data_IF_610317408680
#
_entry.id   IF_610317408680
#
_cell.length_a   1.000
_cell.length_b   1.000
_cell.length_c   1.000
_cell.angle_alpha   90.00
_cell.angle_beta   90.00
_cell.angle_gamma   90.00
#
_symmetry.space_group_name_H-M   'P 1'
#
loop_
_entity.id
_entity.type
_entity.pdbx_description
1 polymer ?
#
# COMPACT_ATOMS: atom_id res chain seq x y z
N UNK A 1 21.83 -1.67 -14.30
CA UNK A 1 21.23 -1.55 -13.62
C UNK A 1 20.59 0.18 -13.13
N UNK A 2 19.70 0.16 -13.60
CA UNK A 2 19.12 1.65 -13.28
C UNK A 2 18.28 1.56 -11.84
N UNK A 3 18.89 2.77 -11.75
CA UNK A 3 18.16 3.23 -9.74
C UNK A 3 18.20 4.41 -9.57
N UNK A 4 16.84 4.34 -8.64
CA UNK A 4 16.54 6.17 -8.59
C UNK A 4 17.75 6.70 -7.37
N UNK A 5 17.62 8.08 -8.05
CA UNK A 5 18.94 8.68 -6.89
C UNK A 5 18.63 8.63 -5.77
N UNK A 6 19.58 7.80 -4.77
CA UNK A 6 19.35 7.70 -3.36
C UNK A 6 19.51 8.74 -2.55
N UNK A 7 19.97 10.13 -3.27
CA UNK A 7 19.87 11.34 -2.28
C UNK A 7 18.23 11.90 -2.23
N UNK A 8 17.99 11.58 -3.45
CA UNK A 8 16.07 11.90 -3.09
C UNK A 8 15.27 10.93 -2.96
N UNK A 9 15.90 10.06 -2.39
CA UNK A 9 15.17 8.96 -2.39
C UNK A 9 15.07 8.54 -1.48
N UNK A 10 13.36 7.91 -0.43
CA UNK A 10 12.84 7.80 1.09
C UNK A 10 13.59 5.95 1.26
N UNK A 11 13.75 6.48 2.63
CA UNK A 11 14.42 5.55 3.09
C UNK A 11 14.13 3.83 2.79
N UNK A 12 12.73 3.70 2.79
CA UNK A 12 12.30 2.65 1.89
C UNK A 12 12.54 1.89 0.57
N UNK A 13 12.77 3.17 -0.33
CA UNK A 13 13.26 2.79 -1.52
C UNK A 13 14.61 2.33 -1.33
N UNK A 14 15.21 3.19 -0.81
CA UNK A 14 16.59 2.74 -0.83
C UNK A 14 16.91 1.47 -0.28
N UNK A 15 16.19 0.73 1.15
CA UNK A 15 15.93 -0.79 1.13
C UNK A 15 15.99 -1.54 0.03
N UNK A 16 14.47 -1.33 -0.35
CA UNK A 16 14.18 -2.03 -1.47
C UNK A 16 15.31 -2.19 -2.88
N UNK A 17 16.26 -0.90 -2.90
CA UNK A 17 17.21 -0.78 -4.07
C UNK A 17 18.16 -2.10 -3.64
N UNK A 18 18.61 -2.01 -2.36
CA UNK A 18 19.92 -2.57 -1.72
C UNK A 18 19.54 -4.08 -1.98
N UNK A 19 18.18 -4.16 -1.33
CA UNK A 19 17.89 -5.65 -1.42
C UNK A 19 18.28 -6.51 -2.80
N UNK A 20 17.33 -5.54 -3.84
CA UNK A 20 17.06 -6.03 -4.99
C UNK A 20 18.76 -6.07 -6.05
N UNK A 21 19.39 -5.59 -5.62
CA UNK A 21 20.83 -5.13 -6.25
C UNK A 21 21.24 -6.46 -5.73
N UNK A 22 21.37 -7.13 -4.33
CA UNK A 22 21.95 -8.37 -4.06
C UNK A 22 21.71 -9.63 -4.73
N UNK A 23 19.57 -9.30 -4.30
CA UNK A 23 19.39 -10.16 -5.69
C UNK A 23 19.74 -10.30 -7.00
N UNK A 24 19.89 -9.32 -7.94
CA UNK A 24 20.57 -9.61 -8.82
C UNK A 24 21.70 -9.66 -9.49
N UNK A 25 22.56 -9.22 -8.13
CA UNK A 25 24.47 -9.85 -7.96
C UNK A 25 23.95 -11.34 -8.08
N UNK A 26 23.39 -11.78 -6.90
CA UNK A 26 23.25 -13.24 -6.92
C UNK A 26 22.56 -14.27 -8.64
N UNK A 27 21.73 -13.50 -9.23
CA UNK A 27 21.14 -14.02 -10.35
C UNK A 27 22.15 -13.81 -11.95
N UNK A 28 22.73 -12.98 -11.53
CA UNK A 28 23.36 -11.78 -13.22
C UNK A 28 24.68 -11.84 -13.04
N UNK A 29 25.57 -12.12 -11.74
CA UNK A 29 27.21 -11.98 -11.14
C UNK A 29 27.63 -9.99 -11.50
N UNK A 30 28.27 -9.51 -11.91
CA UNK A 30 28.87 -8.74 -11.94
C UNK A 30 28.03 -7.42 -12.63
N UNK A 31 27.47 -6.32 -12.25
CA UNK A 31 25.84 -4.96 -12.47
C UNK A 31 27.07 -3.96 -12.85
N UNK A 32 26.91 -3.45 -13.89
CA UNK A 32 27.26 -2.19 -13.69
C UNK A 32 25.73 -0.90 -13.16
N UNK A 33 26.34 -0.40 -12.11
CA UNK A 33 25.06 0.29 -11.38
C UNK A 33 25.02 1.53 -11.83
N UNK A 34 23.80 2.50 -12.28
CA UNK A 34 23.79 4.05 -12.66
C UNK A 34 22.40 4.44 -11.85
N UNK A 35 22.66 5.32 -11.36
CA UNK A 35 21.88 6.30 -10.23
C UNK A 35 21.70 7.12 -11.03
N UNK A 36 20.26 7.60 -11.27
CA UNK A 36 19.43 8.10 -12.50
C UNK A 36 19.05 9.63 -11.84
N UNK A 37 20.25 10.48 -12.54
CA UNK A 37 20.02 11.89 -12.45
C UNK A 37 19.24 12.38 -13.69
N UNK A 38 18.07 13.08 -13.59
CA UNK A 38 17.29 13.44 -14.70
C UNK A 38 17.28 13.81 -15.68
N UNK A 39 18.71 15.76 -15.59
CA UNK A 39 19.45 15.92 -16.34
C UNK A 39 20.99 15.35 -16.97
N UNK A 40 21.01 13.89 -16.78
CA UNK A 40 21.81 13.90 -17.41
C UNK A 40 21.51 12.29 -17.68
N UNK A 41 20.11 11.63 -17.64
CA UNK A 41 20.01 10.08 -18.47
C UNK A 41 19.93 10.59 -19.56
N UNK A 42 19.66 11.24 -20.47
CA UNK A 42 19.90 10.75 -22.28
C UNK A 42 21.49 11.41 -22.13
N UNK A 43 21.99 12.07 -21.93
CA UNK A 43 23.68 12.27 -22.77
C UNK A 43 24.29 10.86 -22.42
N UNK A 44 24.10 9.90 -21.70
CA UNK A 44 24.86 8.65 -21.65
C UNK A 44 23.88 7.53 -22.36
N UNK A 45 23.05 7.94 -23.25
CA UNK A 45 22.22 6.90 -23.69
C UNK A 45 22.64 6.00 -24.97
N UNK A 46 24.26 6.70 -25.58
CA UNK A 46 24.79 5.87 -26.20
C UNK A 46 25.35 4.84 -25.27
N UNK A 47 25.78 5.28 -23.92
CA UNK A 47 26.47 4.01 -23.08
C UNK A 47 25.47 2.91 -22.92
N UNK A 48 24.42 3.09 -22.87
CA UNK A 48 23.80 2.15 -22.32
C UNK A 48 23.03 1.27 -23.86
N UNK A 49 23.61 1.51 -24.94
CA UNK A 49 23.73 0.85 -26.23
C UNK A 49 24.01 -0.96 -25.92
N UNK A 50 25.40 -0.39 -25.57
CA UNK A 50 26.33 -1.85 -25.46
C UNK A 50 25.85 -3.10 -24.41
N UNK A 51 24.44 -2.93 -23.74
CA UNK A 51 23.74 -3.56 -22.95
C UNK A 51 22.84 -4.81 -23.49
N UNK A 52 22.75 -6.16 -23.45
CA UNK A 52 21.53 -6.95 -23.96
C UNK A 52 20.66 -6.69 -22.85
N UNK A 53 20.87 -6.70 -21.96
CA UNK A 53 19.70 -6.36 -20.73
C UNK A 53 19.71 -5.26 -19.89
N UNK A 54 18.80 -4.78 -19.78
CA UNK A 54 18.35 -3.83 -18.51
C UNK A 54 17.56 -3.67 -17.55
N UNK A 55 18.02 -3.99 -16.28
CA UNK A 55 17.05 -3.87 -15.03
C UNK A 55 16.75 -2.45 -14.44
N UNK A 56 15.81 -2.16 -14.42
CA UNK A 56 14.65 -1.17 -13.88
C UNK A 56 14.19 -0.80 -12.67
N UNK A 57 14.62 -0.29 -11.80
CA UNK A 57 13.98 0.48 -10.73
C UNK A 57 13.27 1.35 -10.69
N UNK A 58 14.34 2.42 -10.91
CA UNK A 58 13.66 3.86 -11.71
C UNK A 58 12.51 4.17 -12.18
N UNK A 59 11.74 5.06 -11.38
CA UNK A 59 10.26 5.08 -12.02
C UNK A 59 10.15 6.71 -12.57
N UNK A 60 11.61 7.25 -13.23
CA UNK A 60 10.91 8.81 -13.45
C UNK A 60 10.53 8.97 -14.75
N UNK A 61 10.13 10.10 -15.50
CA UNK A 61 9.75 10.51 -16.44
C UNK A 61 10.61 9.78 -17.59
N UNK A 62 11.84 10.72 -16.99
CA UNK A 62 13.24 10.55 -17.95
C UNK A 62 13.65 8.87 -18.40
N UNK A 63 13.51 8.04 -17.29
CA UNK A 63 13.86 6.59 -17.59
C UNK A 63 12.71 5.77 -18.60
N UNK A 64 11.98 6.24 -18.67
CA UNK A 64 10.81 5.43 -19.52
C UNK A 64 11.11 5.97 -20.43
N UNK A 65 11.34 7.42 -21.05
CA UNK A 65 11.24 7.64 -22.31
C UNK A 65 12.55 7.31 -23.02
N UNK A 66 13.68 6.98 -21.92
CA UNK A 66 15.32 6.72 -22.28
C UNK A 66 14.80 5.33 -22.80
N UNK A 67 14.35 4.26 -21.89
CA UNK A 67 13.97 2.53 -21.87
C UNK A 67 13.41 2.67 -23.54
N UNK A 68 12.26 3.28 -23.47
CA UNK A 68 11.20 3.18 -25.17
C UNK A 68 12.34 4.02 -26.03
N UNK A 69 13.81 4.56 -26.06
CA UNK A 69 13.84 4.72 -27.13
C UNK A 69 15.14 3.87 -27.45
N UNK A 70 15.70 3.67 -26.33
CA UNK A 70 16.83 2.18 -26.83
C UNK A 70 15.43 1.00 -27.31
N UNK A 71 15.37 1.02 -26.52
CA UNK A 71 13.96 -0.44 -27.22
C UNK A 71 13.73 -0.40 -28.56
N UNK A 72 13.12 1.16 -28.86
CA UNK A 72 12.83 1.34 -30.38
C UNK A 72 14.26 1.06 -31.31
N UNK A 73 15.37 1.28 -31.21
CA UNK A 73 16.74 1.32 -32.11
C UNK A 73 16.80 -0.26 -31.60
N UNK A 74 17.17 -0.92 -30.71
CA UNK A 74 17.66 -2.17 -30.63
C UNK A 74 16.62 -3.27 -30.43
N UNK A 75 15.31 -3.09 -30.44
CA UNK A 75 14.15 -4.08 -30.61
C UNK A 75 14.35 -5.49 -29.22
N UNK A 76 14.28 -6.19 -30.26
CA UNK A 76 14.35 -7.62 -29.53
C UNK A 76 16.09 -8.37 -28.82
N UNK A 77 16.96 -7.29 -29.13
CA UNK A 77 18.29 -7.65 -28.91
C UNK A 77 18.60 -7.06 -27.68
N UNK A 78 17.59 -6.06 -26.87
CA UNK A 78 17.75 -5.46 -25.86
C UNK A 78 16.49 -5.97 -24.99
N UNK A 79 16.63 -6.43 -23.52
CA UNK A 79 15.65 -7.03 -22.43
C UNK A 79 15.82 -6.40 -21.40
N UNK A 80 14.65 -6.16 -21.24
CA UNK A 80 14.25 -5.23 -19.84
C UNK A 80 13.58 -5.85 -18.49
N UNK A 81 13.93 -6.21 -17.61
CA UNK A 81 13.39 -6.35 -16.27
C UNK A 81 13.27 -5.12 -15.95
N UNK A 82 11.68 -5.22 -15.54
CA UNK A 82 11.70 -3.83 -14.11
C UNK A 82 11.15 -4.28 -13.47
N UNK A 83 11.42 -3.53 -12.64
CA UNK A 83 10.59 -3.87 -11.20
C UNK A 83 9.10 -2.78 -10.70
N UNK A 84 8.20 -3.58 -10.69
CA UNK A 84 6.51 -2.64 -10.73
C UNK A 84 6.81 -2.05 -9.45
N UNK A 85 7.62 -1.24 -8.80
CA UNK A 85 7.00 -1.17 -7.51
C UNK A 85 5.95 0.07 -7.21
N UNK A 86 5.01 -0.16 -6.87
CA UNK A 86 3.74 0.88 -6.81
C UNK A 86 3.44 1.00 -8.00
N UNK A 87 3.84 1.01 -9.19
CA UNK A 87 3.54 1.34 -10.82
C UNK A 87 1.98 0.44 -11.25
N UNK A 88 1.77 -1.30 -10.25
CA UNK A 88 0.99 -1.70 -10.59
C UNK A 88 -0.47 -1.06 -10.44
N UNK A 89 -0.43 -0.15 -9.30
CA UNK A 89 -0.92 0.50 -8.91
C UNK A 89 -1.53 1.93 -9.62
N UNK A 90 -0.75 1.99 -10.50
CA UNK A 90 -1.47 3.20 -10.99
C UNK A 90 -1.54 2.69 -12.61
N UNK A 91 -1.54 1.47 -13.12
CA UNK A 91 -1.98 1.15 -14.28
C UNK A 91 -0.99 0.89 -15.32
N UNK A 92 0.25 1.30 -14.49
CA UNK A 92 1.39 1.39 -15.48
C UNK A 92 1.02 3.03 -16.49
N UNK A 93 0.24 3.62 -16.23
CA UNK A 93 0.01 4.71 -17.16
C UNK A 93 1.29 5.32 -17.34
N UNK A 94 2.09 5.44 -16.72
CA UNK A 94 3.22 6.04 -17.27
C UNK A 94 4.39 5.80 -18.53
N UNK A 95 4.64 4.26 -18.38
CA UNK A 95 4.71 3.13 -19.54
C UNK A 95 4.44 3.07 -20.65
N UNK A 96 2.63 3.23 -20.42
CA UNK A 96 1.66 3.84 -21.67
C UNK A 96 1.57 5.57 -22.51
N UNK A 97 2.28 6.25 -21.59
CA UNK A 97 2.35 7.35 -21.87
C UNK A 97 3.30 7.93 -22.61
N UNK A 98 4.51 7.30 -22.33
CA UNK A 98 5.52 7.77 -22.58
C UNK A 98 6.08 6.92 -24.15
N UNK A 99 5.86 5.54 -24.16
CA UNK A 99 5.36 5.00 -25.21
C UNK A 99 6.10 3.45 -25.16
N UNK A 100 6.77 3.38 -23.98
CA UNK A 100 7.99 1.85 -23.60
C UNK A 100 6.60 1.30 -23.72
N UNK A 101 5.32 1.16 -23.19
CA UNK A 101 4.58 -0.06 -23.08
C UNK A 101 4.37 -0.88 -25.14
N UNK A 102 4.71 0.18 -25.99
CA UNK A 102 4.23 -0.39 -27.51
C UNK A 102 5.87 -1.28 -27.99
N UNK A 103 6.85 -1.14 -27.30
CA UNK A 103 8.09 -1.60 -27.61
C UNK A 103 8.27 -2.98 -26.63
N UNK A 104 7.55 -2.88 -25.95
CA UNK A 104 7.76 -4.32 -24.62
C UNK A 104 7.55 -5.68 -25.91
N UNK A 105 8.15 -6.88 -25.48
CA UNK A 105 7.99 -7.98 -25.72
C UNK A 105 8.27 -9.19 -24.83
N UNK A 106 7.44 -10.46 -25.43
CA UNK A 106 7.59 -11.50 -24.54
C UNK A 106 9.05 -12.36 -23.84
N UNK A 107 9.97 -11.48 -24.35
CA UNK A 107 11.85 -11.00 -23.33
C UNK A 107 11.67 -10.63 -22.17
N UNK A 108 10.84 -9.61 -22.46
CA UNK A 108 10.49 -8.30 -21.55
C UNK A 108 10.08 -9.15 -19.88
N UNK A 109 10.40 -8.63 -18.50
CA UNK A 109 9.87 -9.04 -17.73
C UNK A 109 9.25 -8.12 -16.75
N UNK A 110 8.57 -8.31 -16.05
CA UNK A 110 8.07 -7.79 -15.09
C UNK A 110 8.34 -8.44 -13.37
N UNK A 111 8.99 -7.85 -12.62
CA UNK A 111 9.00 -7.97 -11.32
C UNK A 111 8.13 -7.69 -10.24
N UNK A 112 7.40 -8.03 -9.37
CA UNK A 112 6.25 -7.43 -8.90
C UNK A 112 6.33 -8.21 -7.45
N UNK A 113 5.94 -7.64 -6.36
CA UNK A 113 5.98 -7.97 -5.32
C UNK A 113 4.78 -8.53 -4.51
N UNK A 114 3.77 -8.98 -5.15
CA UNK A 114 2.89 -9.42 -4.50
C UNK A 114 1.95 -10.13 -5.69
N UNK A 115 1.07 -11.04 -5.35
CA UNK A 115 -0.08 -11.86 -6.29
C UNK A 115 -0.80 -10.93 -7.16
N UNK A 116 -1.33 -9.79 -6.11
CA UNK A 116 -2.33 -8.98 -6.78
C UNK A 116 -1.78 -7.96 -7.75
N UNK A 117 -0.49 -7.38 -7.61
CA UNK A 117 0.46 -6.76 -8.79
C UNK A 117 0.03 -7.93 -10.24
N UNK A 118 0.66 -8.96 -9.73
CA UNK A 118 0.48 -9.82 -11.31
C UNK A 118 -0.21 -10.09 -11.83
N UNK A 119 -1.80 -9.42 -11.65
CA UNK A 119 -3.41 -9.73 -12.01
C UNK A 119 -2.86 -8.58 -12.77
N UNK A 120 -2.81 -7.31 -11.77
CA UNK A 120 -2.96 -6.11 -12.52
C UNK A 120 -1.41 -5.70 -13.32
N UNK A 121 -0.47 -6.39 -13.65
CA UNK A 121 0.11 -6.44 -15.15
C UNK A 121 -0.34 -6.99 -15.75
N UNK A 122 -0.84 -8.22 -15.63
CA UNK A 122 -1.39 -9.24 -17.11
C UNK A 122 -2.19 -8.46 -17.44
N UNK A 123 -2.76 -7.69 -16.85
CA UNK A 123 -4.07 -7.03 -17.80
C UNK A 123 -3.60 -5.94 -18.18
N UNK A 124 -2.68 -5.30 -18.04
CA UNK A 124 -1.87 -4.25 -18.78
C UNK A 124 -1.17 -4.66 -20.28
N UNK A 125 -0.30 -5.75 -19.65
CA UNK A 125 0.45 -5.97 -20.89
C UNK A 125 0.47 -7.80 -20.96
N UNK A 126 -0.70 -8.32 -22.21
CA UNK A 126 -0.32 -9.56 -22.67
C UNK A 126 0.72 -10.14 -23.12
N UNK A 127 1.90 -9.67 -23.15
CA UNK A 127 3.04 -9.73 -24.28
C UNK A 127 4.25 -9.83 -23.57
N UNK A 128 3.98 -9.64 -21.93
CA UNK A 128 5.15 -9.63 -21.36
C UNK A 128 5.41 -10.69 -20.43
N UNK A 129 6.47 -11.32 -19.94
CA UNK A 129 6.37 -11.71 -18.76
C UNK A 129 6.75 -11.08 -17.37
N UNK A 130 5.62 -11.82 -16.34
CA UNK A 130 5.61 -11.41 -14.93
C UNK A 130 5.67 -12.33 -14.10
N UNK A 131 7.07 -12.42 -13.05
CA UNK A 131 7.68 -13.01 -12.25
C UNK A 131 7.47 -12.48 -10.49
N UNK A 132 6.80 -13.29 -10.28
CA UNK A 132 6.90 -12.75 -8.03
C UNK A 132 8.04 -13.16 -7.52
N UNK A 133 8.43 -11.74 -7.41
CA UNK A 133 10.11 -11.84 -6.19
C UNK A 133 9.52 -11.30 -4.86
N UNK A 134 9.00 -11.70 -4.00
CA UNK A 134 8.51 -10.61 -2.63
C UNK A 134 9.96 -10.21 -2.23
N UNK A 135 10.07 -9.30 -1.15
CA UNK A 135 11.07 -8.77 -0.42
C UNK A 135 11.08 -9.86 0.68
N UNK A 136 12.26 -10.77 0.81
CA UNK A 136 12.91 -11.63 2.17
C UNK A 136 13.69 -10.47 2.77
N UNK A 137 13.02 -9.84 3.78
CA UNK A 137 13.57 -9.22 4.56
C UNK A 137 14.79 -10.02 5.89
N UNK A 138 14.21 -10.68 6.07
CA UNK A 138 14.85 -11.80 7.72
C UNK A 138 14.06 -13.02 7.35
N UNK A 139 14.73 -13.71 8.20
CA UNK A 139 14.19 -15.32 8.85
C UNK A 139 13.32 -14.74 9.66
N UNK A 140 12.69 -15.77 9.73
CA UNK A 140 10.80 -16.23 10.43
C UNK A 140 11.60 -16.64 12.09
N UNK A 141 11.18 -15.71 13.04
CA UNK A 141 11.24 -16.18 14.34
C UNK A 141 10.18 -17.20 14.56
N UNK A 142 9.92 -18.22 15.51
CA UNK A 142 8.81 -18.62 16.05
C UNK A 142 8.10 -18.01 16.43
N UNK A 143 6.58 -18.16 16.33
CA UNK A 143 5.13 -17.92 16.47
C UNK A 143 4.99 -17.63 17.98
N UNK A 144 4.84 -16.08 18.85
CA UNK A 144 4.84 -15.23 19.88
C UNK A 144 3.04 -15.51 19.54
N UNK A 145 2.82 -15.76 21.27
CA UNK A 145 1.31 -15.65 21.72
C UNK A 145 0.53 -14.08 21.48
N UNK A 146 -0.46 -14.50 20.82
CA UNK A 146 -0.89 -12.83 20.62
C UNK A 146 -1.06 -12.79 21.89
N UNK A 147 -0.75 -11.07 21.97
CA UNK A 147 -0.80 -9.96 22.66
C UNK A 147 -2.77 -9.22 22.11
N UNK A 148 -3.40 -9.60 22.82
CA UNK A 148 -4.95 -8.85 23.03
C UNK A 148 -4.72 -7.21 23.09
N UNK A 149 -3.77 -7.02 24.10
CA UNK A 149 -3.97 -5.73 25.04
C UNK A 149 -3.15 -4.63 24.26
N UNK A 150 -2.39 -5.11 23.23
CA UNK A 150 -1.69 -4.34 22.59
C UNK A 150 -1.64 -4.42 21.55
N UNK A 151 -1.99 -3.28 20.59
CA UNK A 151 -1.72 -3.53 19.31
C UNK A 151 -0.99 -2.04 18.66
N UNK A 152 -0.27 -2.55 17.66
CA UNK A 152 1.01 -1.89 16.93
C UNK A 152 0.68 -1.43 15.42
N UNK A 153 0.84 -0.44 15.33
CA UNK A 153 0.60 0.52 14.35
C UNK A 153 1.74 1.28 13.38
N UNK A 154 2.73 0.48 12.77
CA UNK A 154 4.17 1.33 12.64
C UNK A 154 3.91 1.85 10.80
N UNK A 155 3.67 3.28 10.60
CA UNK A 155 3.55 3.78 9.25
C UNK A 155 3.83 5.26 9.24
N UNK A 156 3.51 5.45 8.10
CA UNK A 156 3.06 7.40 8.18
C UNK A 156 1.79 7.61 8.48
N UNK A 157 1.39 8.69 9.46
CA UNK A 157 -0.10 8.65 9.97
C UNK A 157 -0.58 9.99 8.76
N UNK A 158 -1.03 9.13 7.75
CA UNK A 158 -2.20 9.89 6.25
C UNK A 158 -3.37 9.06 6.29
N UNK A 159 -4.07 10.09 5.61
CA UNK A 159 -5.28 9.93 4.94
C UNK A 159 -5.04 8.26 4.44
N UNK A 160 -4.16 8.11 3.46
CA UNK A 160 -3.93 6.59 3.18
C UNK A 160 -3.43 5.35 3.24
N UNK A 161 -3.38 5.88 4.69
CA UNK A 161 -3.34 4.52 5.83
C UNK A 161 -4.50 4.21 6.53
N UNK A 162 -5.62 5.07 6.05
CA UNK A 162 -6.51 5.00 6.83
C UNK A 162 -6.95 4.29 7.80
N UNK A 163 -6.39 5.60 8.94
CA UNK A 163 -5.93 5.37 10.23
C UNK A 163 -7.59 5.63 11.40
N UNK A 164 -8.38 6.54 10.08
CA UNK A 164 -9.96 6.53 10.37
C UNK A 164 -10.79 5.08 10.79
N UNK A 165 -10.41 4.53 10.22
CA UNK A 165 -10.90 2.74 9.62
C UNK A 165 -10.06 1.81 11.14
N UNK A 166 -8.64 2.59 11.03
CA UNK A 166 -8.23 1.72 12.13
C UNK A 166 -8.75 1.87 13.24
N UNK A 167 -9.30 3.32 13.91
CA UNK A 167 -9.52 3.92 15.43
C UNK A 167 -11.02 3.05 15.32
N UNK A 168 -11.68 3.29 14.44
CA UNK A 168 -13.24 2.67 14.10
C UNK A 168 -13.31 1.16 14.57
N UNK A 169 -12.43 0.61 13.53
CA UNK A 169 -12.40 -1.28 14.03
C UNK A 169 -11.54 -1.06 15.69
N UNK A 170 -10.91 -0.71 16.51
CA UNK A 170 -9.95 0.04 17.78
C UNK A 170 -11.53 -0.13 18.89
N UNK A 171 -12.24 0.80 17.82
CA UNK A 171 -13.21 1.45 19.46
C UNK A 171 -14.63 0.17 19.33
N UNK A 172 -14.73 -0.69 18.13
CA UNK A 172 -15.28 -2.09 18.42
C UNK A 172 -14.39 -3.16 19.05
N UNK A 173 -13.34 -3.30 18.71
CA UNK A 173 -12.14 -4.17 19.36
C UNK A 173 -11.87 -4.46 20.87
N UNK A 174 -12.27 -2.57 21.50
CA UNK A 174 -12.10 -2.66 22.99
C UNK A 174 -13.58 -2.65 24.19
N UNK A 175 -14.40 -3.15 22.73
CA UNK A 175 -15.54 -3.63 23.59
C UNK A 175 -15.77 -5.15 24.10
N UNK A 176 -14.96 -5.97 23.09
CA UNK A 176 -14.60 -7.35 23.58
C UNK A 176 -13.29 -7.19 24.40
N UNK A 177 -12.18 -6.06 24.12
CA UNK A 177 -10.95 -6.32 24.82
C UNK A 177 -11.05 -5.04 25.74
N UNK A 178 -11.77 -5.00 27.18
CA UNK A 178 -11.63 -3.98 28.21
C UNK A 178 -9.98 -3.77 28.30
N UNK A 179 -9.14 -2.74 28.14
CA UNK A 179 -8.13 -2.16 28.37
C UNK A 179 -7.13 -2.78 27.51
N UNK A 180 -7.68 -2.82 26.27
CA UNK A 180 -6.91 -2.45 25.36
C UNK A 180 -5.93 -1.17 24.97
N UNK A 181 -5.14 -1.39 24.49
CA UNK A 181 -4.06 0.06 23.54
C UNK A 181 -3.68 -0.45 22.36
N UNK A 182 -4.15 0.83 21.38
CA UNK A 182 -3.66 0.64 20.27
C UNK A 182 -2.44 2.24 20.28
N UNK A 183 -1.23 1.27 19.96
CA UNK A 183 0.38 2.19 20.62
C UNK A 183 0.58 3.09 18.64
N UNK A 184 0.53 3.94 17.83
CA UNK A 184 0.71 4.57 16.33
C UNK A 184 1.93 4.80 17.00
N UNK A 185 2.75 4.58 16.21
CA UNK A 185 4.29 5.06 15.44
C UNK A 185 4.39 5.02 14.11
N UNK A 186 4.80 6.53 13.71
CA UNK A 186 5.09 7.22 12.79
C UNK A 186 4.93 8.61 12.51
N UNK A 187 5.20 9.50 11.44
CA UNK A 187 5.25 10.82 11.28
C UNK A 187 3.83 11.19 11.04
N UNK A 188 3.29 12.49 11.05
CA UNK A 188 2.19 13.11 10.41
C UNK A 188 2.71 13.39 8.76
N UNK A 189 1.61 12.56 8.26
CA UNK A 189 1.95 13.01 6.38
C UNK A 189 0.54 13.61 5.99
N UNK A 190 1.13 14.80 5.66
CA UNK A 190 0.15 15.52 5.20
C UNK A 190 0.28 15.33 3.01
N UNK A 191 1.17 14.35 3.02
CA UNK A 191 0.66 14.42 1.75
C UNK A 191 -0.67 13.96 0.14
N UNK A 192 -0.66 15.01 0.04
CA UNK A 192 -2.07 14.67 -0.73
C UNK A 192 -2.45 13.65 -1.42
N UNK A 193 -3.78 12.97 -2.14
CA UNK A 193 -3.78 12.16 -2.56
C UNK A 193 -3.42 12.24 -3.90
N UNK A 194 -2.68 12.09 -4.27
CA UNK A 194 -2.00 12.18 -5.81
C UNK A 194 -3.15 12.44 -7.00
N UNK A 195 -4.08 11.49 -6.87
CA UNK A 195 -4.98 11.31 -7.72
C UNK A 195 -5.87 11.81 -7.36
N UNK A 196 -6.53 12.50 -6.54
CA UNK A 196 -7.96 13.48 -5.75
C UNK A 196 -7.17 14.50 -5.88
N UNK A 197 -6.19 15.32 -6.23
CA UNK A 197 -6.26 17.05 -6.09
C UNK A 197 -6.66 17.02 -4.23
N UNK A 198 -7.17 16.43 -3.51
CA UNK A 198 -7.23 16.69 -2.17
C UNK A 198 -6.10 17.31 -1.14
N UNK A 199 -6.24 18.19 -0.96
CA UNK A 199 -5.36 18.91 0.33
C UNK A 199 -6.06 18.95 1.41
N UNK A 200 -5.95 17.79 2.11
CA UNK A 200 -6.35 17.39 3.46
C UNK A 200 -5.16 18.25 4.42
N UNK A 201 -5.47 19.23 4.62
CA UNK A 201 -4.34 20.71 5.86
C UNK A 201 -4.43 20.40 7.06
N UNK A 202 -5.98 19.53 7.31
CA UNK A 202 -6.26 18.63 8.91
C UNK A 202 -6.26 17.28 9.31
N UNK A 203 -5.78 16.27 8.30
CA UNK A 203 -5.99 14.94 8.49
C UNK A 203 -5.46 14.81 9.98
N UNK A 204 -4.36 15.43 10.62
CA UNK A 204 -4.22 15.08 12.36
C UNK A 204 -5.11 15.43 12.78
N UNK A 205 -5.97 16.67 12.65
CA UNK A 205 -6.92 17.41 13.86
C UNK A 205 -8.30 16.68 13.47
N UNK A 206 -8.81 16.18 12.42
CA UNK A 206 -9.70 14.81 12.14
C UNK A 206 -9.28 13.69 12.92
N UNK A 207 -8.10 13.15 12.93
CA UNK A 207 -7.73 11.92 13.58
C UNK A 207 -7.95 12.12 14.95
N UNK A 208 -7.63 13.64 15.20
CA UNK A 208 -7.22 13.59 17.03
C UNK A 208 -8.66 14.12 17.14
N UNK A 209 -10.04 14.58 17.14
CA UNK A 209 -11.57 14.88 16.92
C UNK A 209 -11.68 13.39 17.01
N UNK A 210 -11.57 12.79 15.90
CA UNK A 210 -12.36 11.33 16.64
C UNK A 210 -11.72 10.42 17.38
N UNK A 211 -10.89 10.58 17.79
CA UNK A 211 -10.11 9.64 19.08
C UNK A 211 -11.11 10.43 20.35
N UNK A 212 -11.30 11.58 20.39
CA UNK A 212 -12.10 12.26 21.52
C UNK A 212 -13.43 11.76 21.73
N UNK A 213 -13.99 11.52 19.77
CA UNK A 213 -15.52 11.57 19.71
C UNK A 213 -15.77 9.99 20.19
N UNK A 214 -14.80 9.04 19.79
CA UNK A 214 -14.49 7.83 20.01
C UNK A 214 -14.63 7.33 21.73
N UNK A 215 -14.39 8.43 22.26
CA UNK A 215 -13.96 8.29 23.83
C UNK A 215 -12.55 6.93 24.04
N UNK A 216 -11.50 7.69 23.13
CA UNK A 216 -10.46 6.51 23.33
C UNK A 216 -9.04 7.31 23.49
N UNK A 217 -9.32 8.66 24.02
CA UNK A 217 -8.30 9.27 24.75
C UNK A 217 -7.03 8.96 25.45
N UNK A 218 -7.40 7.41 26.06
CA UNK A 218 -6.50 7.28 27.52
C UNK A 218 -5.66 5.93 26.40
N UNK A 219 -6.49 5.28 25.10
CA UNK A 219 -5.85 4.28 25.06
C UNK A 219 -5.27 4.27 23.24
N UNK A 220 -5.78 5.44 23.03
CA UNK A 220 -4.86 5.25 21.88
C UNK A 220 -3.51 6.15 21.83
N UNK A 221 -2.42 6.01 21.61
CA UNK A 221 -0.78 6.38 22.22
C UNK A 221 -0.04 6.64 20.80
N UNK A 222 -0.31 8.66 20.91
CA UNK A 222 0.68 8.48 19.38
C UNK A 222 2.37 8.68 19.94
N UNK A 223 3.08 8.00 19.36
CA UNK A 223 4.57 8.22 20.06
C UNK A 223 5.55 8.81 18.87
N UNK A 224 5.23 9.49 17.62
CA UNK A 224 5.81 10.01 17.18
C UNK A 224 6.72 8.94 15.80
N UNK A 225 7.75 9.56 15.09
CA UNK A 225 8.74 8.74 14.37
C UNK A 225 9.62 7.72 15.19
N UNK A 226 10.04 6.99 14.72
CA UNK A 226 11.20 6.34 15.12
C UNK A 226 12.10 5.67 14.32
N UNK A 227 13.19 5.32 14.64
CA UNK A 227 14.43 4.86 13.61
C UNK A 227 14.19 4.06 13.27
N UNK A 228 14.76 3.11 12.36
CA UNK A 228 14.51 1.74 12.27
C UNK A 228 15.50 0.59 13.86
N UNK A 229 16.56 0.76 14.24
CA UNK A 229 16.80 0.24 14.84
C UNK A 229 15.94 0.21 16.57
N UNK A 230 15.39 1.47 16.58
CA UNK A 230 14.17 1.80 17.72
C UNK A 230 12.86 0.32 17.31
N UNK A 231 11.98 0.50 16.49
CA UNK A 231 11.78 -0.79 15.35
C UNK A 231 11.36 -2.00 15.87
N UNK A 232 12.92 -2.26 15.66
CA UNK A 232 13.73 -3.65 15.90
C UNK A 232 13.84 -3.95 17.24
N UNK A 233 14.16 -3.09 18.16
CA UNK A 233 14.14 -3.26 19.32
C UNK A 233 12.70 -3.48 19.98
N UNK A 234 11.33 -2.28 19.18
CA UNK A 234 10.38 -2.89 19.84
C UNK A 234 9.76 -3.98 19.76
N UNK A 235 10.17 -4.80 18.41
CA UNK A 235 9.67 -5.94 17.98
C UNK A 235 10.47 -6.85 18.41
N UNK A 236 11.46 -6.71 19.01
CA UNK A 236 12.14 -7.34 19.62
C UNK A 236 11.52 -7.88 21.38
N UNK A 237 11.05 -6.73 21.74
CA UNK A 237 10.50 -6.67 23.21
C UNK A 237 9.27 -7.22 22.85
N UNK A 238 8.60 -8.73 24.10
CA UNK A 238 7.91 -9.30 24.48
C UNK A 238 6.57 -9.67 23.30
N UNK A 239 5.25 -9.55 23.36
CA UNK A 239 4.77 -10.21 22.19
C UNK A 239 3.87 -8.84 21.85
N UNK A 240 3.54 -8.61 20.79
CA UNK A 240 2.59 -7.73 19.96
C UNK A 240 1.68 -7.91 19.01
N UNK A 241 0.61 -7.45 19.25
CA UNK A 241 -0.34 -7.68 17.95
C UNK A 241 -0.43 -6.46 16.59
N UNK A 242 0.93 -6.58 15.42
CA UNK A 242 0.63 -5.79 14.39
C UNK A 242 -0.60 -5.32 14.03
N UNK A 243 -0.72 -4.29 14.00
CA UNK A 243 -2.16 -3.96 13.25
C UNK A 243 -1.79 -2.96 11.61
N UNK A 244 -2.42 -2.80 10.57
CA UNK A 244 -2.89 -2.04 9.36
C UNK A 244 -3.72 -2.52 8.56
N UNK A 245 -4.60 -1.39 8.63
CA UNK A 245 -5.76 -1.07 7.35
C UNK A 245 -5.30 -0.48 6.31
N UNK A 246 -4.59 -0.07 5.90
CA UNK A 246 -3.97 0.41 4.79
C UNK A 246 -4.98 0.13 4.07
N UNK A 247 -5.57 0.89 3.08
CA UNK A 247 -6.35 0.28 1.51
C UNK A 247 -5.06 1.83 0.45
N UNK A 248 -4.02 1.72 1.25
CA UNK A 248 -3.08 3.16 0.26
C UNK A 248 -2.44 1.94 -1.20
N UNK A 249 -2.66 2.38 -2.54
CA UNK A 249 -2.76 1.90 -3.72
C UNK A 249 -1.25 1.52 -3.60
N UNK A 250 -0.44 1.74 -3.66
CA UNK A 250 1.08 1.17 -3.15
C UNK A 250 1.29 0.71 -2.38
N UNK A 251 0.19 -0.38 -1.27
CA UNK A 251 0.76 -0.79 -0.23
C UNK A 251 1.10 -2.06 -0.74
N UNK A 252 2.07 -1.95 -1.78
CA UNK A 252 2.38 -3.42 -2.58
C UNK A 252 3.64 -5.29 -1.80
N UNK A 253 3.41 -4.45 -0.61
CA UNK A 253 4.56 -5.46 0.18
C UNK A 253 4.11 -5.34 2.06
N UNK A 254 3.78 -3.92 1.95
CA UNK A 254 3.58 -4.02 3.60
C UNK A 254 4.87 -4.60 4.57
N UNK A 255 6.06 -3.80 4.13
CA UNK A 255 6.84 -3.70 4.95
C UNK A 255 7.36 -4.14 6.57
N UNK A 256 6.53 -2.93 7.44
CA UNK A 256 6.20 -2.98 8.69
C UNK A 256 5.64 -4.58 9.19
N UNK A 257 5.03 -4.98 8.46
CA UNK A 257 3.51 -5.67 8.46
C UNK A 257 4.90 -7.37 8.24
N UNK A 258 5.14 -7.35 7.66
CA UNK A 258 6.61 -8.37 7.16
C UNK A 258 7.44 -8.22 8.04
N UNK A 259 8.08 -7.20 8.73
CA UNK A 259 8.94 -7.37 9.79
C UNK A 259 8.49 -7.48 11.34
N UNK A 260 7.10 -7.28 11.34
CA UNK A 260 6.65 -7.78 12.86
C UNK A 260 6.46 -9.22 12.75
N UNK A 261 5.72 -9.85 11.29
CA UNK A 261 5.62 -11.34 11.46
C UNK A 261 6.54 -11.92 11.56
N UNK A 262 8.02 -11.74 11.10
CA UNK A 262 9.08 -12.19 11.00
C UNK A 262 9.73 -12.34 12.23
N UNK A 263 9.64 -11.35 13.09
CA UNK A 263 10.31 -11.63 14.83
C UNK A 263 9.10 -12.32 15.06
N UNK A 264 7.91 -13.33 14.90
CA UNK A 264 6.89 -14.13 15.20
C UNK A 264 5.87 -13.30 15.65
N UNK A 265 5.55 -11.76 15.54
CA UNK A 265 4.35 -11.40 16.21
C UNK A 265 2.99 -11.78 15.10
N UNK A 266 2.01 -11.32 15.63
CA UNK A 266 0.77 -11.65 14.77
C UNK A 266 0.52 -10.54 14.14
N UNK A 267 -0.72 -10.19 12.99
CA UNK A 267 -1.15 -9.41 12.18
C UNK A 267 -2.64 -8.84 11.97
N UNK A 268 -3.10 -7.96 12.18
CA UNK A 268 -4.41 -8.08 11.42
C UNK A 268 -4.17 -6.68 10.19
N UNK A 269 -4.53 -7.39 9.04
CA UNK A 269 -4.15 -6.53 7.87
C UNK A 269 -5.16 -6.12 7.04
N UNK A 270 -5.44 -5.51 6.11
CA UNK A 270 -6.66 -5.68 5.72
C UNK A 270 -5.97 -6.14 4.27
N UNK A 271 -7.34 -7.23 3.87
CA UNK A 271 -6.54 -7.82 2.57
C UNK A 271 -6.99 -7.20 1.42
N UNK A 272 -5.76 -6.46 0.97
CA UNK A 272 -5.32 -5.11 0.24
C UNK A 272 -4.48 -5.71 -0.32
N UNK A 273 -3.67 -5.64 -1.52
CA UNK A 273 -2.93 -5.03 -2.13
C UNK A 273 -1.58 -6.10 -1.42
N UNK A 274 -0.55 -6.01 -0.96
CA UNK A 274 0.58 -6.70 -0.50
C UNK A 274 -0.08 -7.14 0.92
N UNK A 275 -0.51 -6.92 1.48
CA UNK A 275 -0.64 -7.27 2.86
C UNK A 275 -1.77 -8.64 2.39
N UNK A 276 -2.25 -8.92 1.58
CA UNK A 276 -3.30 -10.02 1.22
C UNK A 276 -1.91 -11.53 1.11
N UNK A 277 -0.82 -11.08 0.20
CA UNK A 277 0.09 -11.20 0.30
C UNK A 277 0.95 -12.15 1.31
N UNK A 278 0.87 -11.56 2.61
CA UNK A 278 1.57 -11.80 3.79
C UNK A 278 0.71 -13.47 4.48
N UNK A 279 -0.25 -13.32 4.10
CA UNK A 279 -1.23 -14.57 4.54
C UNK A 279 -0.46 -15.72 3.44
N UNK A 280 -0.51 -15.77 2.83
CA UNK A 280 0.41 -17.19 2.15
C UNK A 280 1.66 -17.52 2.89
N UNK A 281 2.87 -16.68 3.12
CA UNK A 281 3.50 -15.90 3.43
C UNK A 281 3.31 -16.81 5.04
N UNK A 282 2.69 -16.42 5.99
CA UNK A 282 2.51 -16.48 7.91
C UNK A 282 1.92 -17.53 7.72
N UNK A 283 1.01 -17.43 7.41
CA UNK A 283 -0.33 -18.53 7.52
C UNK A 283 -0.80 -17.93 8.39
N UNK A 284 -1.34 -19.00 9.49
CA UNK A 284 -2.11 -18.25 10.92
C UNK A 284 -1.34 -16.84 11.76
N UNK A 285 -0.55 -16.44 11.39
CA UNK A 285 -0.20 -15.45 12.52
C UNK A 285 -0.37 -13.87 11.38
N UNK A 286 -1.38 -14.42 10.39
CA UNK A 286 -2.01 -13.11 9.88
C UNK A 286 -3.81 -13.34 9.76
N UNK A 287 -4.05 -12.34 10.13
CA UNK A 287 -5.84 -12.06 10.38
C UNK A 287 -5.72 -11.06 8.82
N UNK A 288 -6.76 -11.33 7.72
CA UNK A 288 -7.47 -10.58 6.99
C UNK A 288 -8.50 -9.55 7.34
N UNK A 289 -9.03 -8.72 7.13
CA UNK A 289 -9.84 -7.91 7.68
C UNK A 289 -9.97 -7.40 6.03
N UNK A 290 -11.47 -7.77 5.69
CA UNK A 290 -11.86 -7.97 4.22
C UNK A 290 -11.68 -6.55 4.03
N UNK A 291 -11.20 -6.23 2.50
CA UNK A 291 -11.86 -5.03 1.80
C UNK A 291 -12.95 -4.92 1.21
N UNK A 292 -13.98 -3.92 0.98
CA UNK A 292 -15.16 -3.51 0.03
C UNK A 292 -14.35 -2.29 -1.01
N UNK A 293 -15.42 -2.49 -2.15
CA UNK A 293 -14.97 -1.48 -2.91
C UNK A 293 -16.64 -0.92 -3.49
N UNK A 294 -16.78 0.13 -3.26
CA UNK A 294 -17.98 0.89 -3.57
C UNK A 294 -18.08 1.79 -4.00
N UNK A 295 -19.25 3.12 -4.34
CA UNK A 295 -19.12 4.00 -5.69
C UNK A 295 -18.20 5.38 -4.92
N UNK A 296 -18.19 4.96 -3.52
CA UNK A 296 -17.27 6.15 -2.60
C UNK A 296 -15.74 5.54 -2.86
N UNK A 297 -15.10 4.98 -3.26
CA UNK A 297 -13.59 4.02 -3.30
C UNK A 297 -13.52 2.74 -2.29
N UNK A 298 -12.53 2.34 -2.09
CA UNK A 298 -12.28 1.43 -1.63
C UNK A 298 -12.27 1.09 0.04
N UNK A 299 -12.91 0.58 1.07
CA UNK A 299 -13.38 0.19 2.72
C UNK A 299 -13.02 -0.93 2.86
N UNK A 300 -13.23 -1.02 4.09
CA UNK A 300 -13.21 -2.21 4.69
C UNK A 300 -14.71 -2.62 5.37
N UNK A 301 -14.92 -3.95 5.00
CA UNK A 301 -15.91 -4.79 5.37
C UNK A 301 -16.08 -5.47 7.08
N UNK A 302 -16.47 -4.29 7.89
CA UNK A 302 -16.49 -4.98 9.52
C UNK A 302 -17.65 -6.16 9.67
N UNK A 303 -17.83 -7.78 9.58
CA UNK A 303 -18.78 -8.01 9.49
C UNK A 303 -18.58 -8.84 10.95
N UNK A 304 -19.79 -9.00 11.57
CA UNK A 304 -19.98 -9.82 13.02
C UNK A 304 -19.12 -11.11 12.94
N UNK A 305 -18.88 -11.84 11.89
CA UNK A 305 -18.21 -13.11 11.65
C UNK A 305 -16.63 -13.12 12.06
N UNK A 306 -16.47 -11.75 12.69
CA UNK A 306 -14.99 -11.46 13.50
C UNK A 306 -15.08 -12.69 14.77
N UNK A 307 -15.92 -13.38 14.78
CA UNK A 307 -15.40 -15.07 15.39
C UNK A 307 -14.51 -15.68 15.37
N UNK A 308 -13.71 -14.90 14.45
CA UNK A 308 -12.56 -15.92 14.01
C UNK A 308 -10.96 -14.54 13.62
N UNK A 309 -10.72 -13.48 14.29
CA UNK A 309 -10.06 -12.90 15.02
C UNK A 309 -9.30 -13.72 15.83
N UNK A 310 -8.18 -14.34 15.18
CA UNK A 310 -7.60 -15.26 15.92
C UNK A 310 -7.93 -16.17 16.91
N UNK A 311 -7.85 -17.33 17.01
CA UNK A 311 -8.80 -18.02 18.33
C UNK A 311 -8.46 -17.90 19.56
N UNK A 312 -7.40 -17.70 19.78
CA UNK A 312 -6.41 -17.09 20.88
C UNK A 312 -6.90 -15.18 20.84
N UNK A 313 -6.99 -14.59 19.98
CA UNK A 313 -7.37 -13.34 20.31
C UNK A 313 -9.00 -13.02 20.50
N UNK A 314 -9.70 -14.11 20.74
CA UNK A 314 -11.23 -14.28 20.68
C UNK A 314 -12.34 -13.29 19.99
N UNK A 315 -13.73 -13.51 19.90
CA UNK A 315 -14.86 -12.83 19.06
C UNK A 315 -14.98 -11.73 19.52
N UNK A 316 -15.20 -10.88 18.18
CA UNK A 316 -15.40 -9.20 18.38
C UNK A 316 -17.19 -9.71 18.19
N UNK A 317 -17.84 -8.90 19.06
CA UNK A 317 -18.52 -8.75 18.74
C UNK A 317 -19.19 -7.39 18.26
N UNK A 318 -19.85 -7.32 16.81
CA UNK A 318 -19.99 -6.15 16.28
C UNK A 318 -21.57 -5.68 16.38
N UNK A 319 -22.63 -6.76 16.79
CA UNK A 319 -23.84 -6.48 16.74
C UNK A 319 -24.14 -7.04 15.03
N UNK A 320 -25.30 -7.30 14.95
CA UNK A 320 -26.11 -7.67 13.38
C UNK A 320 -25.57 -7.16 12.41
N UNK A 321 -24.69 -6.28 12.20
CA UNK A 321 -24.58 -4.77 11.50
C UNK A 321 -23.58 -5.45 10.30
N UNK A 322 -23.12 -5.03 9.29
CA UNK A 322 -22.25 -5.00 8.09
C UNK A 322 -22.08 -3.71 8.51
N UNK A 323 -20.97 -3.35 8.91
CA UNK A 323 -20.47 -1.91 8.43
C UNK A 323 -19.17 -1.44 7.43
N UNK A 324 -19.52 -1.13 6.81
CA UNK A 324 -18.42 -0.41 5.38
C UNK A 324 -17.93 0.73 5.50
N UNK A 325 -16.99 0.82 5.99
CA UNK A 325 -15.95 2.37 6.43
C UNK A 325 -16.12 2.59 5.15
N UNK A 326 -16.30 3.97 4.30
CA UNK A 326 -15.80 4.07 3.31
C UNK A 326 -15.51 5.79 3.36
N UNK A 327 -14.76 6.23 3.64
CA UNK A 327 -14.99 7.77 4.09
C UNK A 327 -14.67 8.77 3.11
N UNK A 328 -14.36 8.12 1.85
CA UNK A 328 -13.82 9.05 0.39
C UNK A 328 -14.60 9.70 -0.25
N UNK A 329 -15.99 9.41 0.33
CA UNK A 329 -16.83 9.88 -0.83
C UNK A 329 -17.82 11.08 -0.10
N UNK A 330 -18.05 11.23 1.56
CA UNK A 330 -18.93 12.22 1.64
C UNK A 330 -17.92 13.67 2.32
N UNK A 331 -16.80 13.63 2.37
CA UNK A 331 -15.71 14.73 2.24
C UNK A 331 -15.48 15.44 1.11
N UNK A 332 -15.81 14.20 -0.24
CA UNK A 332 -15.77 14.65 -1.61
C UNK A 332 -17.05 15.56 -1.92
N UNK A 333 -17.76 15.06 -1.38
CA UNK A 333 -18.91 15.04 -2.08
C UNK A 333 -19.75 16.70 -1.53
N UNK A 334 -19.16 16.59 0.02
CA UNK A 334 -19.52 17.96 0.46
C UNK A 334 -18.70 19.66 0.54
N UNK A 335 -17.38 18.92 -0.10
CA UNK A 335 -16.29 19.86 -0.57
C UNK A 335 -16.06 20.41 -1.98
N UNK A 336 -16.36 19.48 -2.78
CA UNK A 336 -16.66 19.36 -4.09
C UNK A 336 -17.23 21.04 -4.45
N UNK A 337 -18.19 21.45 -4.42
CA UNK A 337 -18.47 22.57 -4.84
C UNK A 337 -17.39 24.05 -4.85
N UNK A 338 -16.51 24.02 -3.53
CA UNK A 338 -15.01 24.96 -3.17
C UNK A 338 -14.20 24.53 -4.22
N UNK A 339 -14.37 23.38 -4.90
CA UNK A 339 -12.43 23.25 -5.77
C UNK A 339 -12.55 23.21 -6.67
N UNK A 340 -13.86 23.52 -7.26
CA UNK A 340 -14.31 24.20 -9.07
C UNK A 340 -13.88 25.38 -9.72
N UNK A 341 -12.22 25.80 -9.40
CA UNK A 341 -11.74 26.61 -10.46
C UNK A 341 -10.43 25.97 -10.25
N UNK A 342 -10.60 25.31 -11.64
CA UNK A 342 -9.35 24.31 -11.85
C UNK A 342 -8.94 24.61 -13.34
N UNK A 343 -8.25 24.83 -14.45
CA UNK A 343 -8.36 24.86 -15.52
C UNK A 343 -8.04 23.63 -15.77
N UNK A 344 -8.76 23.37 -17.03
CA UNK A 344 -8.99 22.50 -18.08
C UNK A 344 -7.46 22.02 -18.56
N UNK A 345 -6.97 20.40 -18.14
CA UNK A 345 -5.92 20.21 -19.09
C UNK A 345 -5.02 19.02 -17.91
N UNK A 346 -5.49 17.73 -17.76
CA UNK A 346 -4.89 16.64 -17.51
C UNK A 346 -4.95 15.59 -16.66
N UNK A 347 -6.03 14.20 -17.57
CA UNK A 347 -6.54 13.39 -17.18
C UNK A 347 -5.34 12.30 -16.41
N UNK A 348 -5.78 11.88 -15.19
CA UNK A 348 -5.72 10.41 -14.40
C UNK A 348 -6.75 10.42 -13.45
N UNK A 349 -8.33 9.86 -13.05
CA UNK A 349 -8.93 9.68 -12.43
C UNK A 349 -9.55 10.73 -11.73
N UNK A 350 -10.41 11.47 -12.45
CA UNK A 350 -11.24 12.60 -12.04
C UNK A 350 -12.92 12.04 -11.90
N UNK A 351 -13.09 10.62 -11.91
CA UNK A 351 -13.87 9.75 -11.44
C UNK A 351 -14.15 8.39 -10.96
N UNK A 352 -14.65 7.94 -9.81
CA UNK A 352 -14.84 6.41 -9.53
C UNK A 352 -15.51 5.88 -9.97
N UNK A 353 -16.46 6.74 -10.91
CA UNK A 353 -17.14 5.61 -12.18
C UNK A 353 -16.35 5.19 -13.58
N UNK A 354 -14.69 5.28 -13.17
CA UNK A 354 -14.15 5.01 -14.42
C UNK A 354 -13.46 3.30 -14.08
N UNK A 355 -14.01 2.95 -15.05
CA UNK A 355 -14.46 1.32 -15.32
C UNK A 355 -12.86 0.85 -14.99
N UNK A 356 -11.71 1.71 -15.21
CA UNK A 356 -10.06 1.33 -15.01
C UNK A 356 -10.06 0.68 -13.62
N UNK A 357 -10.41 2.01 -12.78
CA UNK A 357 -10.26 2.18 -11.07
C UNK A 357 -11.28 1.38 -10.39
N UNK A 358 -12.28 1.21 -10.96
CA UNK A 358 -12.73 -0.21 -9.97
C UNK A 358 -12.59 -1.32 -10.37
N UNK A 359 -11.74 -1.70 -11.54
CA UNK A 359 -10.91 -2.60 -11.52
C UNK A 359 -10.16 -3.08 -10.75
N UNK A 360 -9.21 -1.97 -10.39
CA UNK A 360 -8.05 -1.83 -9.59
C UNK A 360 -8.46 -2.30 -8.51
N UNK A 361 -9.26 -1.42 -8.10
CA UNK A 361 -10.19 -1.60 -6.88
C UNK A 361 -10.90 -2.91 -6.22
N UNK A 362 -11.50 -3.52 -7.03
CA UNK A 362 -11.82 -5.38 -7.05
C UNK A 362 -10.49 -6.11 -7.62
N UNK A 363 -9.65 -6.07 -8.48
CA UNK A 363 -8.50 -7.07 -8.64
C UNK A 363 -7.58 -6.57 -6.71
N UNK A 364 -7.64 -5.64 -6.37
CA UNK A 364 -6.49 -5.24 -5.66
C UNK A 364 -7.14 -5.49 -3.93
N UNK A 365 -8.44 -5.71 -3.90
CA UNK A 365 -9.30 -5.93 -2.73
C UNK A 365 -9.74 -7.17 -2.77
N UNK A 366 -9.32 -7.97 -3.83
CA UNK A 366 -9.62 -10.03 -4.18
C UNK A 366 -11.45 -9.68 -3.93
N UNK A 367 -12.05 -8.55 -4.11
CA UNK A 367 -13.71 -9.15 -3.68
C UNK A 367 -13.89 -8.58 -5.29
N UNK A 368 -15.14 -9.60 -5.99
CA UNK A 368 -15.86 -9.54 -6.71
C UNK A 368 -17.06 -8.80 -6.39
N UNK A 369 -17.47 -8.54 -5.16
CA UNK A 369 -18.89 -7.68 -4.58
C UNK A 369 -18.48 -6.20 -4.75
N UNK A 370 -19.12 -5.50 -5.33
CA UNK A 370 -19.35 -4.35 -5.39
C UNK A 370 -20.89 -4.03 -4.73
N UNK A 371 -20.16 -3.09 -3.48
CA UNK A 371 -21.53 -2.79 -2.36
C UNK A 371 -22.08 -1.59 -3.10
N UNK A 372 -23.83 -1.75 -2.47
CA UNK A 372 -24.32 -0.47 -2.44
C UNK A 372 -24.20 0.60 -1.88
N UNK A 373 -24.88 1.59 -1.82
CA UNK A 373 -25.31 2.90 -0.92
C UNK A 373 -26.09 2.44 0.02
N UNK A 374 -26.86 1.35 0.16
CA UNK A 374 -27.69 0.92 1.11
C UNK A 374 -27.06 -0.27 2.16
N UNK A 375 -25.59 -0.64 1.54
CA UNK A 375 -24.79 -1.50 2.22
C UNK A 375 -23.76 -1.33 2.89
N UNK A 376 -23.59 0.36 3.08
CA UNK A 376 -22.72 1.16 4.15
C UNK A 376 -23.60 1.96 4.78
N UNK A 377 -22.98 1.24 6.10
CA UNK A 377 -23.33 2.30 7.41
C UNK A 377 -22.16 3.33 7.32
N UNK A 378 -22.75 4.57 6.97
CA UNK A 378 -22.13 5.83 6.67
C UNK A 378 -21.98 6.01 8.54
N UNK A 379 -20.80 6.52 8.88
CA UNK A 379 -20.78 6.49 10.73
C UNK A 379 -21.17 7.73 11.02
N UNK A 380 -21.88 9.21 10.12
CA UNK A 380 -23.13 9.65 10.25
C UNK A 380 -24.00 9.38 10.62
N UNK A 381 -25.01 8.13 11.02
CA UNK A 381 -25.80 7.24 11.49
C UNK A 381 -25.66 6.96 12.48
N UNK A 382 -24.99 6.89 13.31
CA UNK A 382 -24.68 6.18 14.74
C UNK A 382 -25.37 7.72 15.59
N UNK A 383 -26.84 7.65 15.95
CA UNK A 383 -27.06 8.44 16.67
C UNK A 383 -26.90 7.89 18.46
N UNK A 384 -25.94 7.45 18.61
CA UNK A 384 -25.25 7.05 20.09
C UNK A 384 -23.98 7.69 20.20
N UNK A 385 -23.70 8.12 19.09
CA UNK A 385 -22.32 8.73 18.83
C UNK A 385 -22.37 10.26 18.98
N UNK A 386 -23.72 11.10 19.24
CA UNK A 386 -23.78 12.14 19.48
C UNK A 386 -24.91 12.22 20.72
N UNK A 387 -24.30 11.76 21.75
CA UNK A 387 -25.03 12.36 23.44
C UNK A 387 -24.80 14.17 23.58
N UNK A 388 -25.86 14.66 23.49
CA UNK A 388 -26.29 16.26 24.08
C UNK A 388 -25.26 16.93 24.29
#
# INVERSE_FOLDING_TARGET
>A
MLLPNQEESWASVKLVCDYTIKQARALYGNLDIYYVRRDEVFKNAKSFMKYEKIICLDHCVESFKLLALLKSLLKDDLVIEFYALGMASSYYWPLIKFGLARHLSTKDKFVVSCFRDIELTRQCFSNVQVELRPFEIRPRDELRPANKQRLVYIGRLSFQKNLHGLLLFFSHYKKSHPGAVLELFGDWDNLDLPYFEMKMSSYKDYILDLVNQLGLSDEVIFHGPKTEEQIDQLMQEGSLTFISLSLQTDENFGIAAYKALSFGHRAILSNWGGHAQLKELFGESVYLVQSAVSKNGPGLVLKNEAHYIIPELGALDIGASKIVISDFAQNFCKRRDQFMELKSGDVIYRNFKDPIFLNFCLSYSGTSEFYTDEDIVEIYDCPQLFVD
#
